data_IF_618940843192
#
_entry.id   IF_618940843192
#
_cell.length_a   1.000
_cell.length_b   1.000
_cell.length_c   1.000
_cell.angle_alpha   90.00
_cell.angle_beta   90.00
_cell.angle_gamma   90.00
#
_symmetry.space_group_name_H-M   'P 1'
#
loop_
_entity.id
_entity.type
_entity.pdbx_description
1 polymer ?
#
# COMPACT_ATOMS: atom_id res chain seq x y z
N UNK A 1 -15.05 12.56 2.34
CA UNK A 1 -15.16 11.80 3.13
C UNK A 1 -13.71 10.94 2.78
N UNK A 2 -13.04 10.96 3.87
CA UNK A 2 -11.35 10.27 3.92
C UNK A 2 -11.87 8.73 4.12
N UNK A 3 -12.08 7.96 3.01
CA UNK A 3 -11.48 6.67 3.36
C UNK A 3 -10.04 6.59 2.57
N UNK A 4 -9.07 7.11 3.12
CA UNK A 4 -7.45 6.73 2.18
C UNK A 4 -6.66 6.07 3.50
N UNK A 5 -5.82 5.59 2.96
CA UNK A 5 -4.90 4.29 3.66
C UNK A 5 -5.46 2.96 3.56
N UNK A 6 -5.20 1.96 3.07
CA UNK A 6 -5.21 0.53 2.82
C UNK A 6 -4.74 -0.34 3.64
N UNK A 7 -3.45 0.37 4.07
CA UNK A 7 -2.44 -0.66 5.39
C UNK A 7 -1.39 0.15 4.99
N UNK A 8 -0.56 -0.36 6.38
CA UNK A 8 0.87 0.14 6.92
C UNK A 8 1.96 -1.34 6.15
N UNK A 9 2.83 -0.71 6.37
CA UNK A 9 3.68 -2.48 5.92
C UNK A 9 3.54 -3.04 7.30
N UNK A 10 3.94 -4.66 6.77
CA UNK A 10 3.45 -5.56 7.69
C UNK A 10 2.06 -5.88 8.00
N UNK A 11 1.27 -5.05 7.57
CA UNK A 11 -0.49 -5.40 7.70
C UNK A 11 -0.80 -6.32 6.46
N UNK A 12 -1.71 -7.29 6.82
CA UNK A 12 -2.73 -7.68 5.52
C UNK A 12 -3.52 -6.82 4.56
N UNK A 13 -3.32 -7.17 3.62
CA UNK A 13 -4.11 -6.85 2.61
C UNK A 13 -5.58 -7.00 2.65
N UNK A 14 -6.33 -5.91 2.86
CA UNK A 14 -7.96 -6.86 3.09
C UNK A 14 -8.54 -6.83 1.44
N UNK A 15 -7.94 -5.95 0.53
CA UNK A 15 -8.95 -5.68 -0.42
C UNK A 15 -7.78 -5.47 -1.78
N UNK A 16 -7.90 -6.82 -2.82
CA UNK A 16 -7.07 -6.56 -3.93
C UNK A 16 -6.98 -5.62 -5.22
N UNK A 17 -5.98 -4.95 -4.72
CA UNK A 17 -5.82 -3.71 -6.04
C UNK A 17 -4.69 -3.01 -6.36
N UNK A 18 -4.88 -1.90 -7.32
CA UNK A 18 -3.22 -1.04 -7.27
C UNK A 18 -3.07 -0.04 -5.92
N UNK A 19 -2.30 -0.43 -5.61
CA UNK A 19 -1.75 0.39 -4.43
C UNK A 19 -0.75 1.36 -5.01
N UNK A 20 -0.74 2.85 -4.31
CA UNK A 20 0.15 4.06 -4.83
C UNK A 20 0.82 4.10 -3.11
N UNK A 21 2.10 4.02 -3.41
CA UNK A 21 3.13 4.23 -2.31
C UNK A 21 2.85 5.86 -2.17
N UNK A 22 2.55 6.27 -0.67
CA UNK A 22 2.20 7.55 -0.43
C UNK A 22 3.17 8.42 -0.41
N UNK A 23 4.47 8.00 -0.10
CA UNK A 23 5.55 8.91 -0.09
C UNK A 23 6.30 9.13 -1.98
N UNK A 24 6.69 8.21 -2.66
CA UNK A 24 6.71 8.11 -3.60
C UNK A 24 6.31 8.45 -4.52
N UNK A 25 4.78 8.08 -4.69
CA UNK A 25 3.84 7.42 -5.51
C UNK A 25 3.76 6.31 -6.49
N UNK A 26 4.80 5.26 -6.35
CA UNK A 26 5.50 3.82 -6.66
C UNK A 26 3.80 3.25 -6.90
N UNK A 27 3.42 2.83 -8.27
CA UNK A 27 2.38 2.26 -7.91
C UNK A 27 2.84 0.57 -7.85
N UNK A 28 1.46 -0.39 -6.97
CA UNK A 28 2.32 -1.84 -6.75
C UNK A 28 0.70 -2.60 -6.65
N UNK A 29 0.58 -3.91 -7.23
CA UNK A 29 -0.21 -4.04 -7.39
C UNK A 29 -0.21 -5.26 -5.86
N UNK A 30 -1.52 -5.05 -4.87
CA UNK A 30 -1.62 -6.47 -3.82
C UNK A 30 -2.74 -7.01 -4.11
N UNK A 31 -2.77 -8.64 -3.89
CA UNK A 31 -3.75 -9.44 -3.55
C UNK A 31 -4.79 -9.33 -1.81
N UNK A 32 -5.94 -9.95 -2.28
CA UNK A 32 -6.55 -9.88 -0.62
C UNK A 32 -5.77 -11.15 0.01
N UNK A 33 -5.31 -10.89 1.17
CA UNK A 33 -4.86 -11.47 1.90
C UNK A 33 -3.32 -11.57 1.82
N UNK A 34 -2.71 -10.56 0.59
CA UNK A 34 -1.28 -10.71 0.74
C UNK A 34 -0.56 -9.71 1.58
N UNK A 35 0.53 -9.50 2.33
CA UNK A 35 1.68 -8.62 3.07
C UNK A 35 1.64 -7.52 2.65
N UNK A 36 2.00 -6.49 3.01
CA UNK A 36 2.01 -5.27 2.82
C UNK A 36 3.31 -4.82 3.14
N UNK A 37 4.14 -5.12 1.76
CA UNK A 37 6.07 -4.99 1.73
C UNK A 37 5.81 -3.28 1.68
N UNK A 38 7.29 -3.23 2.21
CA UNK A 38 8.02 -1.50 2.16
C UNK A 38 8.35 -1.44 0.65
N UNK A 39 8.23 -0.17 0.45
CA UNK A 39 8.08 0.13 -1.28
C UNK A 39 9.50 -0.31 -1.51
N UNK A 40 9.60 -1.02 -2.66
CA UNK A 40 11.60 -1.50 -3.17
C UNK A 40 12.05 0.05 -3.59
N UNK A 41 11.19 1.35 -3.98
CA UNK A 41 11.53 2.06 -4.70
C UNK A 41 12.40 3.43 -3.79
N UNK A 42 11.72 3.62 -2.82
CA UNK A 42 11.80 4.28 -1.53
C UNK A 42 12.76 4.01 -0.06
N UNK A 43 12.02 2.60 -0.21
CA UNK A 43 12.89 1.78 0.79
C UNK A 43 12.25 2.10 2.43
N UNK A 44 11.29 2.88 2.19
CA UNK A 44 11.06 3.02 3.50
C UNK A 44 9.75 2.32 4.16
N UNK A 45 9.95 1.97 5.88
CA UNK A 45 9.45 0.60 5.84
C UNK A 45 8.07 1.48 6.68
N UNK A 46 8.33 2.29 7.05
CA UNK A 46 7.10 3.16 7.67
C UNK A 46 5.99 4.04 7.08
N UNK A 47 5.43 2.86 6.35
CA UNK A 47 4.56 4.02 4.85
C UNK A 47 3.38 3.31 5.00
N UNK A 48 2.32 4.01 4.15
CA UNK A 48 1.15 3.83 3.93
C UNK A 48 0.92 3.53 2.63
N UNK A 49 0.38 2.33 2.10
CA UNK A 49 -0.28 2.49 0.54
C UNK A 49 -1.76 2.68 0.84
N UNK A 50 -1.96 3.49 -0.30
CA UNK A 50 -3.40 3.88 -0.79
C UNK A 50 -3.92 3.36 -2.15
N UNK A 51 -4.88 2.50 -2.10
CA UNK A 51 -5.75 2.46 -2.99
C UNK A 51 -6.23 3.05 -4.09
N UNK A 52 -5.61 3.00 -5.56
CA UNK A 52 -6.18 3.59 -6.65
C UNK A 52 -7.61 3.18 -6.67
N UNK A 53 -8.41 4.48 -6.45
CA UNK A 53 -10.02 4.02 -6.38
C UNK A 53 -10.55 4.76 -7.92
#
# INVERSE_FOLDING_TARGET
MAEPVVGTVGEICKQAGNYICGNCGHYKYYDEGDEFEACPMCGEEDMEWELET
#
